data_IF_037702824571
#
_entry.id   IF_037702824571
#
_cell.length_a   1.000
_cell.length_b   1.000
_cell.length_c   1.000
_cell.angle_alpha   90.00
_cell.angle_beta   90.00
_cell.angle_gamma   90.00
#
_symmetry.space_group_name_H-M   'P 1'
#
loop_
_entity.id
_entity.type
_entity.pdbx_description
1 polymer ?
#
# COMPACT_ATOMS: atom_id res chain seq x y z
N UNK A 1 35.74 58.72 11.13
CA UNK A 1 35.54 57.49 11.94
C UNK A 1 34.56 56.70 11.68
N UNK A 2 35.06 55.71 10.59
CA UNK A 2 33.66 55.10 10.49
C UNK A 2 33.06 53.89 10.97
N UNK A 3 31.81 53.97 11.53
CA UNK A 3 31.50 52.85 11.95
C UNK A 3 30.74 51.83 11.57
N UNK A 4 31.34 50.85 11.20
CA UNK A 4 31.09 49.48 10.63
C UNK A 4 30.17 48.48 11.59
N UNK A 5 28.74 48.72 10.78
CA UNK A 5 27.85 48.00 11.78
C UNK A 5 27.64 46.52 11.42
N UNK A 6 28.25 45.84 12.02
CA UNK A 6 27.65 43.67 12.23
C UNK A 6 26.48 43.44 11.96
N UNK A 7 25.79 42.95 11.34
CA UNK A 7 24.22 42.69 11.10
C UNK A 7 24.96 40.84 10.98
N UNK A 8 24.24 40.63 12.16
CA UNK A 8 24.56 39.09 12.76
C UNK A 8 22.90 38.46 11.97
N UNK A 9 23.31 37.65 10.91
CA UNK A 9 21.93 37.06 10.21
C UNK A 9 21.96 35.89 11.28
N UNK A 10 21.00 35.30 12.58
CA UNK A 10 20.30 34.21 12.61
C UNK A 10 19.63 33.57 11.53
N UNK A 11 20.59 32.49 11.08
CA UNK A 11 19.55 31.26 10.62
C UNK A 11 19.26 30.56 11.52
N UNK A 12 17.71 30.46 11.52
CA UNK A 12 16.71 29.62 12.24
C UNK A 12 17.37 28.51 11.48
N UNK A 13 17.88 27.33 11.77
CA UNK A 13 17.65 25.53 11.29
C UNK A 13 16.31 25.34 11.60
N UNK A 14 15.09 25.59 11.07
CA UNK A 14 14.16 24.77 11.49
C UNK A 14 14.66 22.58 11.45
N UNK A 15 14.49 22.31 12.19
CA UNK A 15 14.54 20.88 12.79
C UNK A 15 13.79 20.60 12.48
N UNK A 16 13.07 19.97 11.19
CA UNK A 16 12.12 19.03 11.00
C UNK A 16 11.69 17.95 12.24
N UNK A 17 11.60 17.55 13.20
CA UNK A 17 10.75 16.24 14.00
C UNK A 17 10.60 15.27 13.18
N UNK A 18 11.05 14.49 12.55
CA UNK A 18 10.29 13.30 11.93
C UNK A 18 9.91 12.64 13.40
N UNK A 19 8.52 12.63 13.67
CA UNK A 19 8.19 11.91 14.97
C UNK A 19 7.63 10.61 14.02
N UNK A 20 8.16 9.07 14.38
CA UNK A 20 7.73 8.10 13.68
C UNK A 20 6.21 7.98 14.17
N UNK A 21 5.49 8.32 13.14
CA UNK A 21 4.04 7.61 13.47
C UNK A 21 3.84 6.38 13.45
N UNK A 22 3.19 6.36 15.44
CA UNK A 22 3.01 4.79 15.25
C UNK A 22 1.30 4.60 15.24
N UNK A 23 0.89 4.46 14.15
CA UNK A 23 -0.14 3.82 13.90
C UNK A 23 -0.51 3.74 12.27
N UNK A 24 -1.52 3.70 12.08
CA UNK A 24 -2.00 3.17 10.79
C UNK A 24 -2.00 4.93 10.01
N UNK A 25 -1.22 4.95 8.60
CA UNK A 25 -1.01 5.79 7.57
C UNK A 25 -2.95 6.76 7.40
N UNK A 26 -2.53 8.27 7.99
CA UNK A 26 -3.93 9.14 8.05
C UNK A 26 -4.46 9.06 7.28
N UNK A 27 -5.66 9.30 6.50
CA UNK A 27 -6.43 9.70 5.82
C UNK A 27 -5.95 11.35 5.42
N UNK A 28 -5.79 11.54 4.26
CA UNK A 28 -5.58 13.09 3.50
C UNK A 28 -3.47 12.80 3.47
N UNK A 29 -3.36 11.67 3.82
CA UNK A 29 -1.32 11.91 4.07
C UNK A 29 -1.17 11.73 2.46
N UNK A 30 0.14 12.29 2.29
CA UNK A 30 0.66 11.45 1.05
C UNK A 30 1.30 10.09 0.85
N UNK A 31 1.47 9.26 -0.36
CA UNK A 31 2.29 8.56 -0.66
C UNK A 31 3.73 8.34 -0.02
N UNK A 32 4.12 7.48 1.25
CA UNK A 32 4.92 7.68 1.72
C UNK A 32 6.42 7.02 0.88
N UNK A 33 7.59 7.59 1.37
CA UNK A 33 8.47 6.97 0.42
C UNK A 33 8.15 6.80 -1.54
N UNK A 34 7.78 7.81 -1.75
CA UNK A 34 6.63 7.08 -3.13
C UNK A 34 8.02 6.93 -4.14
N UNK A 35 9.44 6.90 -4.13
CA UNK A 35 10.81 6.69 -4.77
C UNK A 35 11.44 5.76 -4.24
N UNK A 36 10.97 5.08 -2.64
CA UNK A 36 11.83 3.94 -3.28
C UNK A 36 11.79 2.82 -3.85
N UNK A 37 12.92 2.22 -4.15
CA UNK A 37 12.95 0.70 -5.25
C UNK A 37 12.62 -0.12 -4.58
N UNK A 38 11.76 -1.28 -5.30
CA UNK A 38 11.50 -2.74 -4.60
C UNK A 38 11.83 -3.51 -6.02
N UNK A 39 11.92 -4.12 -5.62
CA UNK A 39 12.30 -5.56 -6.26
C UNK A 39 10.42 -6.19 -6.89
N UNK A 40 10.50 -6.24 -7.77
CA UNK A 40 9.30 -6.95 -8.50
C UNK A 40 9.85 -8.04 -8.74
N UNK A 41 8.58 -9.10 -8.93
CA UNK A 41 8.32 -10.23 -9.62
C UNK A 41 9.10 -10.27 -11.22
N UNK A 42 9.11 -9.36 -11.68
CA UNK A 42 9.17 -9.22 -12.98
C UNK A 42 10.81 -9.21 -13.47
N UNK A 43 11.69 -8.77 -12.11
CA UNK A 43 12.98 -8.83 -12.28
C UNK A 43 13.48 -7.65 -12.24
N UNK A 44 12.79 -6.12 -12.47
CA UNK A 44 13.10 -4.70 -12.16
C UNK A 44 12.91 -4.48 -10.91
N UNK A 45 13.37 -3.27 -11.05
CA UNK A 45 12.98 -2.12 -9.79
C UNK A 45 11.75 -1.41 -10.35
N UNK A 46 11.41 -1.08 -8.81
CA UNK A 46 10.00 -0.35 -9.44
C UNK A 46 9.97 0.46 -8.23
N UNK A 47 9.19 1.81 -8.16
CA UNK A 47 8.77 1.95 -6.84
C UNK A 47 7.22 2.29 -7.28
N UNK A 48 6.28 3.16 -5.57
CA UNK A 48 5.45 3.44 -5.68
C UNK A 48 4.79 4.31 -6.81
N UNK A 49 5.82 5.48 -6.92
CA UNK A 49 5.53 6.93 -7.94
C UNK A 49 5.63 5.94 -9.66
N UNK A 50 6.32 5.10 -9.54
CA UNK A 50 6.26 4.10 -11.06
C UNK A 50 4.92 3.10 -10.99
N UNK A 51 4.62 2.83 -9.81
CA UNK A 51 3.85 2.01 -9.95
C UNK A 51 2.18 2.92 -10.03
N UNK A 52 1.79 4.36 -9.80
CA UNK A 52 0.96 4.90 -9.65
C UNK A 52 0.54 5.40 -11.24
N UNK A 53 -1.03 5.45 -11.61
CA UNK A 53 -1.49 5.81 -13.05
C UNK A 53 -2.23 7.16 -12.70
N UNK A 54 -2.96 7.28 -13.46
CA UNK A 54 -3.34 8.60 -13.95
C UNK A 54 -4.67 9.03 -12.29
N UNK A 55 -5.27 8.14 -12.15
CA UNK A 55 -6.60 7.87 -11.21
C UNK A 55 -5.69 7.71 -10.15
N UNK A 56 -4.74 7.66 -9.57
CA UNK A 56 -4.20 7.29 -8.17
C UNK A 56 -3.49 5.75 -8.47
N UNK A 57 -3.58 5.13 -7.06
CA UNK A 57 -3.05 4.07 -6.46
C UNK A 57 -3.14 3.17 -5.70
N UNK A 58 -3.40 1.81 -5.73
CA UNK A 58 -4.06 0.65 -5.00
C UNK A 58 -2.22 0.20 -4.12
N UNK A 59 -2.56 0.22 -2.96
CA UNK A 59 -1.35 -0.68 -2.75
C UNK A 59 -1.82 -1.61 -1.51
N UNK A 60 -1.76 -2.96 -1.89
CA UNK A 60 -1.95 -3.89 -0.89
C UNK A 60 -0.77 -4.63 -0.33
N UNK A 61 -0.93 -5.17 0.99
CA UNK A 61 -0.20 -5.91 1.54
C UNK A 61 -0.29 -7.24 1.59
N UNK A 62 0.51 -8.03 0.86
CA UNK A 62 -0.57 -9.59 1.13
C UNK A 62 0.39 -10.13 1.17
N UNK A 63 0.32 -11.69 1.14
CA UNK A 63 2.01 -12.86 0.84
C UNK A 63 1.07 -14.16 0.50
N UNK A 64 1.99 -15.03 -0.08
CA UNK A 64 1.73 -16.43 -0.73
C UNK A 64 0.71 -17.15 0.28
N UNK A 65 1.08 -17.17 1.70
CA UNK A 65 0.19 -18.50 2.23
C UNK A 65 -0.56 -18.14 3.51
N UNK A 66 -0.83 -16.68 3.48
CA UNK A 66 -1.88 -16.20 4.43
C UNK A 66 -2.91 -17.00 3.91
N UNK A 67 -3.85 -17.81 5.08
CA UNK A 67 -5.58 -18.64 5.00
C UNK A 67 -6.25 -17.24 4.39
N UNK A 68 -6.41 -16.27 4.71
CA UNK A 68 -7.02 -15.10 4.85
C UNK A 68 -6.72 -14.55 2.76
N UNK A 69 -5.64 -14.18 2.93
CA UNK A 69 -4.81 -14.04 1.64
C UNK A 69 -5.58 -15.12 0.31
N UNK A 70 -5.21 -16.23 0.93
CA UNK A 70 -5.66 -17.48 -0.16
C UNK A 70 -7.22 -17.35 -0.42
N UNK A 71 -8.37 -17.12 0.83
CA UNK A 71 -9.71 -17.12 0.62
C UNK A 71 -9.84 -15.78 -0.14
N UNK A 72 -9.47 -14.65 -0.18
CA UNK A 72 -9.91 -13.85 -0.67
C UNK A 72 -9.01 -13.27 -1.87
N UNK A 73 -8.86 -14.55 -2.92
CA UNK A 73 -7.26 -14.55 -3.75
C UNK A 73 -8.44 -13.73 -5.26
N UNK A 74 -9.67 -14.16 -5.21
CA UNK A 74 -10.94 -14.72 -6.33
C UNK A 74 -11.19 -12.83 -6.57
N UNK A 75 -11.22 -12.34 -5.04
CA UNK A 75 -11.77 -10.61 -4.69
C UNK A 75 -10.65 -10.02 -4.60
N UNK A 76 -9.41 -10.38 -4.53
CA UNK A 76 -8.00 -9.89 -5.21
C UNK A 76 -7.98 -9.37 -6.58
N UNK A 77 -8.42 -10.51 -7.10
CA UNK A 77 -7.84 -10.40 -8.51
C UNK A 77 -9.27 -9.46 -9.31
N UNK A 78 -10.48 -9.93 -8.70
CA UNK A 78 -11.76 -8.55 -9.21
C UNK A 78 -11.12 -7.27 -8.74
N UNK A 79 -10.67 -6.98 -7.37
CA UNK A 79 -10.77 -5.61 -6.88
C UNK A 79 -9.23 -5.19 -8.11
N UNK A 80 -7.93 -5.57 -7.86
CA UNK A 80 -6.94 -5.13 -9.16
C UNK A 80 -7.58 -5.02 -10.30
N UNK A 81 -8.22 -5.87 -11.10
CA UNK A 81 -8.69 -5.93 -12.53
C UNK A 81 -9.65 -4.78 -12.51
N UNK A 82 -10.21 -4.54 -11.45
CA UNK A 82 -11.49 -3.15 -11.65
C UNK A 82 -10.24 -1.64 -11.58
N UNK A 83 -9.39 -2.16 -10.45
CA UNK A 83 -8.50 -0.73 -10.37
C UNK A 83 -7.85 -0.50 -11.89
N UNK A 84 -7.08 -1.37 -12.40
CA UNK A 84 -6.42 -1.45 -13.66
C UNK A 84 -7.45 -0.54 -15.01
N UNK A 85 -8.86 -1.15 -15.02
CA UNK A 85 -9.73 -0.57 -15.36
C UNK A 85 -9.90 0.76 -15.53
N UNK A 86 -10.11 1.52 -14.34
CA UNK A 86 -10.13 2.89 -13.66
C UNK A 86 -8.95 3.41 -13.78
N UNK A 87 -8.15 2.87 -14.55
CA UNK A 87 -6.49 3.83 -14.76
C UNK A 87 -6.21 3.96 -13.31
N UNK A 88 -6.33 3.06 -12.26
CA UNK A 88 -5.86 3.50 -11.08
C UNK A 88 -4.34 2.00 -11.14
N UNK A 89 -3.19 2.41 -10.82
CA UNK A 89 -2.29 1.92 -10.67
C UNK A 89 -2.08 0.60 -9.37
N UNK A 90 -1.36 -0.75 -9.69
CA UNK A 90 -1.90 -1.89 -8.79
C UNK A 90 -0.35 -2.07 -7.96
N UNK A 91 -0.09 -1.99 -7.29
CA UNK A 91 1.35 -3.04 -6.50
C UNK A 91 0.63 -3.48 -4.87
N UNK A 92 0.87 -4.97 -5.14
CA UNK A 92 1.03 -5.77 -4.24
C UNK A 92 2.46 -5.92 -3.30
N UNK A 93 2.68 -5.52 -2.06
CA UNK A 93 3.76 -6.08 -1.20
C UNK A 93 3.63 -6.57 -0.49
N UNK A 94 4.68 -8.09 -0.53
CA UNK A 94 5.39 -8.68 0.42
C UNK A 94 6.25 -8.57 1.28
N UNK A 95 5.70 -8.04 2.81
CA UNK A 95 6.52 -7.43 4.19
C UNK A 95 6.89 -8.84 4.88
N UNK A 96 6.73 -10.11 4.20
CA UNK A 96 7.10 -10.88 5.27
C UNK A 96 8.24 -11.68 5.35
N UNK A 97 8.84 -10.59 5.73
CA UNK A 97 10.29 -10.91 6.01
C UNK A 97 10.98 -12.10 6.55
N UNK A 98 10.07 -12.38 7.60
CA UNK A 98 10.67 -13.86 8.64
C UNK A 98 9.74 -14.67 7.61
N UNK A 99 9.48 -15.05 6.50
CA UNK A 99 9.35 -16.11 5.84
C UNK A 99 9.76 -15.92 4.67
N UNK A 100 10.70 -14.49 4.42
CA UNK A 100 11.72 -14.65 2.98
C UNK A 100 12.63 -15.48 2.44
N UNK A 101 12.71 -16.22 3.19
CA UNK A 101 14.04 -17.88 2.89
C UNK A 101 13.17 -18.88 2.53
N UNK A 102 11.44 -18.64 2.61
CA UNK A 102 10.87 -20.00 2.54
C UNK A 102 9.62 -19.44 1.93
N UNK A 103 8.57 -19.40 2.16
CA UNK A 103 7.10 -19.63 2.43
C UNK A 103 6.91 -18.18 1.07
N UNK A 104 7.29 -16.99 1.45
CA UNK A 104 7.13 -15.58 1.06
C UNK A 104 8.77 -14.91 0.21
N UNK A 105 9.41 -16.41 -0.17
CA UNK A 105 10.50 -16.36 -1.22
C UNK A 105 10.34 -15.39 -2.64
N UNK A 106 11.47 -14.98 -3.29
CA UNK A 106 11.45 -14.22 -4.17
C UNK A 106 11.01 -15.02 -4.96
N UNK A 107 11.28 -16.27 -5.26
CA UNK A 107 11.02 -17.42 -6.02
C UNK A 107 9.34 -18.15 -5.70
N UNK A 108 8.94 -17.83 -4.57
CA UNK A 108 7.74 -18.68 -4.72
C UNK A 108 6.60 -17.25 -4.74
N UNK A 109 7.12 -16.06 -4.78
CA UNK A 109 6.14 -15.19 -4.83
C UNK A 109 6.21 -15.04 -6.25
N UNK A 110 7.02 -15.21 -7.42
CA UNK A 110 7.03 -15.70 -8.90
C UNK A 110 5.88 -16.64 -9.10
N UNK A 111 5.83 -17.78 -8.75
CA UNK A 111 5.37 -19.18 -8.71
C UNK A 111 3.45 -18.21 -8.16
N UNK A 112 3.86 -18.04 -7.54
CA UNK A 112 2.54 -17.47 -6.81
C UNK A 112 1.91 -17.08 -7.45
N UNK A 113 2.35 -15.92 -8.02
CA UNK A 113 2.01 -14.49 -8.87
C UNK A 113 1.48 -15.26 -10.02
N UNK A 114 2.56 -16.27 -10.79
CA UNK A 114 2.07 -16.73 -12.24
C UNK A 114 0.74 -17.68 -12.09
N UNK A 115 0.57 -18.70 -11.01
CA UNK A 115 -0.64 -19.58 -10.83
C UNK A 115 -1.46 -18.41 -10.85
N UNK A 116 -1.49 -17.43 -9.91
CA UNK A 116 -3.07 -16.01 -10.17
C UNK A 116 -3.03 -15.76 -10.93
N UNK A 117 -2.36 -15.47 -11.94
CA UNK A 117 -2.57 -14.85 -13.54
C UNK A 117 -2.03 -13.30 -13.05
N UNK A 118 -1.48 -12.46 -12.24
CA UNK A 118 -0.99 -11.54 -11.99
C UNK A 118 -0.63 -10.80 -12.95
N UNK A 119 -1.49 -9.32 -13.37
CA UNK A 119 -1.09 -8.60 -14.44
C UNK A 119 -0.51 -7.08 -13.87
N UNK A 120 -0.38 -7.19 -12.13
CA UNK A 120 0.22 -5.72 -11.74
C UNK A 120 1.32 -6.06 -10.79
N UNK A 121 2.09 -4.64 -10.21
CA UNK A 121 3.02 -5.32 -9.66
C UNK A 121 2.91 -6.00 -8.09
N UNK A 122 4.10 -6.84 -7.92
CA UNK A 122 3.98 -8.12 -6.62
C UNK A 122 5.46 -7.55 -6.02
N UNK A 123 6.29 -6.75 -5.56
CA UNK A 123 7.16 -6.36 -4.74
C UNK A 123 7.39 -6.84 -3.70
N UNK A 124 8.68 -6.49 -3.48
CA UNK A 124 9.95 -7.30 -2.26
C UNK A 124 9.65 -6.45 -1.13
N UNK A 125 9.24 -5.71 -0.24
CA UNK A 125 9.26 -4.98 1.24
C UNK A 125 10.25 -4.88 2.15
N UNK A 126 11.30 -5.01 1.72
CA UNK A 126 12.49 -5.91 2.65
C UNK A 126 12.32 -4.87 3.36
N UNK A 127 13.06 -5.08 4.47
CA UNK A 127 13.05 -4.99 6.16
C UNK A 127 11.77 -4.14 6.37
N UNK A 128 10.53 -4.56 5.88
CA UNK A 128 9.16 -3.78 6.09
C UNK A 128 8.96 -2.50 6.22
N UNK A 129 9.85 -1.55 5.34
CA UNK A 129 10.07 0.02 5.32
C UNK A 129 8.61 0.09 4.49
N UNK A 130 7.92 -0.32 4.15
CA UNK A 130 6.95 0.71 3.38
C UNK A 130 5.68 0.04 4.76
N UNK A 131 5.85 -1.18 5.02
CA UNK A 131 4.78 -1.93 6.23
C UNK A 131 4.87 -0.85 7.41
N UNK A 132 6.13 -0.20 7.77
CA UNK A 132 6.26 0.42 8.84
C UNK A 132 5.91 1.93 8.45
N UNK A 133 5.55 2.78 7.25
CA UNK A 133 5.60 3.76 7.10
C UNK A 133 3.92 4.31 6.72
N UNK A 134 3.10 2.77 6.13
CA UNK A 134 2.16 2.60 6.49
C UNK A 134 1.49 2.54 7.66
N UNK A 135 2.06 1.80 8.53
CA UNK A 135 1.27 1.08 9.53
C UNK A 135 0.62 0.08 9.48
N UNK A 136 0.87 -0.34 8.19
CA UNK A 136 0.38 -1.93 7.78
C UNK A 136 0.81 -2.94 9.14
N UNK A 137 0.00 -4.38 9.30
CA UNK A 137 0.17 -4.98 10.22
C UNK A 137 -0.63 -6.55 10.05
N UNK A 138 -1.08 -6.40 8.84
CA UNK A 138 -2.51 -7.44 8.73
C UNK A 138 -1.82 -7.78 6.74
N UNK A 139 -2.37 -9.38 6.49
CA UNK A 139 -2.30 -9.65 4.82
C UNK A 139 -3.84 -10.27 4.90
N UNK A 140 -4.31 -10.18 4.30
CA UNK A 140 -4.68 -8.47 2.96
C UNK A 140 -5.14 -7.27 3.51
N UNK A 141 -4.23 -6.36 3.45
CA UNK A 141 -4.70 -5.04 3.90
C UNK A 141 -4.35 -3.47 2.76
N UNK A 142 -5.43 -3.05 2.53
CA UNK A 142 -5.30 -1.83 1.89
C UNK A 142 -5.43 -0.70 1.85
N UNK A 143 -4.85 0.08 1.07
CA UNK A 143 -4.57 1.68 0.77
C UNK A 143 -4.76 1.68 -0.53
N UNK A 144 -5.31 2.79 -0.63
CA UNK A 144 -5.75 3.70 -1.83
C UNK A 144 -5.68 5.15 -2.08
N UNK A 145 -5.10 5.70 -2.91
CA UNK A 145 -4.79 7.04 -3.05
C UNK A 145 -5.15 7.72 -4.01
N UNK A 146 -5.50 8.39 -4.16
CA UNK A 146 -6.06 9.36 -5.48
C UNK A 146 -5.20 9.97 -6.68
N UNK A 147 -5.57 10.82 -7.46
CA UNK A 147 -4.80 11.16 -8.70
C UNK A 147 -3.23 12.29 -7.85
N UNK A 148 -3.62 13.04 -6.88
CA UNK A 148 -2.88 13.81 -5.99
C UNK A 148 -1.96 12.68 -5.14
N UNK A 149 -2.29 11.70 -5.02
CA UNK A 149 -1.46 10.70 -4.11
C UNK A 149 -1.59 11.16 -2.68
N UNK A 150 -3.03 11.16 -2.62
CA UNK A 150 -3.65 11.53 -1.09
C UNK A 150 -4.16 9.97 -0.67
N UNK A 151 -4.48 9.59 0.26
CA UNK A 151 -4.69 8.76 1.24
C UNK A 151 -6.07 8.61 0.99
N UNK A 152 -7.19 8.18 0.29
CA UNK A 152 -8.51 8.21 0.51
C UNK A 152 -9.18 6.68 1.12
N UNK A 153 -8.53 5.84 0.99
CA UNK A 153 -9.26 4.59 1.58
C UNK A 153 -8.13 3.61 2.35
N UNK A 154 -8.56 3.42 3.78
CA UNK A 154 -8.10 2.16 4.05
C UNK A 154 -8.60 0.82 5.09
N UNK A 155 -8.43 -0.14 4.65
CA UNK A 155 -9.26 -1.08 5.21
C UNK A 155 -9.28 -2.64 4.25
N UNK A 156 -9.94 -3.41 4.30
CA UNK A 156 -10.91 -4.94 3.72
C UNK A 156 -11.14 -4.45 2.28
N UNK A 157 -11.19 -5.57 1.42
CA UNK A 157 -11.71 -5.45 0.17
C UNK A 157 -13.16 -5.86 0.22
N UNK A 158 -13.72 -6.07 1.21
CA UNK A 158 -15.15 -6.05 1.21
C UNK A 158 -15.70 -5.89 2.86
N UNK A 159 -16.92 -6.15 2.91
CA UNK A 159 -17.58 -6.50 4.66
C UNK A 159 -17.60 -7.99 5.17
N UNK A 160 -17.42 -8.91 3.90
CA UNK A 160 -17.74 -10.14 4.81
C UNK A 160 -15.92 -11.24 4.49
N UNK A 161 -15.07 -10.69 4.87
CA UNK A 161 -13.37 -11.66 3.95
C UNK A 161 -13.59 -13.01 4.66
N UNK A 162 -14.62 -13.21 5.32
CA UNK A 162 -14.92 -14.97 5.35
C UNK A 162 -15.55 -15.18 4.36
N UNK A 163 -16.97 -14.77 4.00
CA UNK A 163 -17.42 -15.47 3.10
C UNK A 163 -17.87 -14.96 1.84
N UNK A 164 -17.64 -15.11 0.55
CA UNK A 164 -17.56 -14.51 -0.56
C UNK A 164 -19.63 -13.99 -0.95
N UNK A 165 -20.14 -15.01 -0.56
CA UNK A 165 -21.57 -15.36 -0.51
C UNK A 165 -22.28 -14.32 0.27
N UNK A 166 -21.75 -14.18 1.44
CA UNK A 166 -22.92 -13.36 2.37
C UNK A 166 -21.83 -11.47 2.28
N UNK A 167 -21.15 -11.33 1.42
CA UNK A 167 -20.72 -9.86 1.06
C UNK A 167 -21.92 -8.97 0.96
N UNK A 168 -21.88 -7.87 1.60
CA UNK A 168 -23.49 -6.95 0.91
C UNK A 168 -22.54 -6.02 0.85
N UNK A 169 -21.37 -5.12 1.18
CA UNK A 169 -20.69 -4.25 0.74
C UNK A 169 -19.33 -4.22 0.45
N UNK A 170 -19.11 -3.91 -0.94
CA UNK A 170 -17.89 -4.45 -1.30
C UNK A 170 -17.23 -2.41 -1.36
N UNK A 171 -16.10 -2.42 -0.34
CA UNK A 171 -15.73 -1.35 0.24
C UNK A 171 -14.74 -0.64 -0.56
N UNK A 172 -13.76 -1.21 -1.27
CA UNK A 172 -12.62 -0.89 -1.79
C UNK A 172 -13.12 0.07 -3.19
N UNK A 173 -13.89 -1.40 -3.70
CA UNK A 173 -14.52 -0.83 -5.12
C UNK A 173 -15.37 0.09 -4.90
N UNK A 174 -16.07 0.46 -3.52
CA UNK A 174 -17.01 1.85 -3.81
C UNK A 174 -16.28 3.16 -3.43
N UNK A 175 -14.87 2.67 -2.67
CA UNK A 175 -13.82 3.89 -2.33
C UNK A 175 -13.32 4.11 -3.57
N UNK A 176 -13.15 3.55 -5.08
CA UNK A 176 -12.33 3.61 -6.43
C UNK A 176 -13.63 4.29 -7.20
N UNK A 177 -15.01 3.79 -7.01
CA UNK A 177 -15.90 4.29 -7.79
C UNK A 177 -16.08 6.20 -7.39
N UNK A 178 -16.43 6.24 -5.90
CA UNK A 178 -16.12 7.81 -5.33
C UNK A 178 -15.13 8.32 -5.72
N UNK A 179 -14.37 7.81 -5.51
CA UNK A 179 -12.79 8.67 -6.21
C UNK A 179 -12.83 9.05 -7.28
N UNK A 180 -13.05 8.19 -7.90
CA UNK A 180 -13.00 8.29 -9.89
C UNK A 180 -13.95 8.93 -10.34
N UNK A 181 -14.86 9.31 -9.45
CA UNK A 181 -16.03 10.50 -10.14
C UNK A 181 -15.74 11.75 -9.15
N UNK A 182 -14.70 12.12 -8.86
CA UNK A 182 -14.09 13.23 -7.94
C UNK A 182 -15.48 13.40 -6.62
N UNK A 183 -16.06 12.59 -6.45
CA UNK A 183 -16.47 12.18 -4.75
C UNK A 183 -15.77 12.22 -3.61
N UNK A 184 -15.92 12.57 -3.06
CA UNK A 184 -15.15 12.21 -0.98
C UNK A 184 -15.96 10.91 -0.43
N UNK A 185 -14.77 10.09 -0.64
CA UNK A 185 -14.98 8.36 -0.42
C UNK A 185 -15.82 8.63 1.10
N UNK A 186 -16.83 7.72 0.90
CA UNK A 186 -18.12 7.72 2.15
C UNK A 186 -17.50 6.89 3.31
N UNK A 187 -17.14 5.94 2.70
CA UNK A 187 -16.57 4.79 4.37
C UNK A 187 -14.87 5.12 3.96
N UNK A 188 -13.89 5.65 4.71
CA UNK A 188 -12.75 5.98 4.10
C UNK A 188 -11.78 4.76 5.16
N UNK A 189 -12.38 4.29 5.84
CA UNK A 189 -11.79 3.22 6.85
C UNK A 189 -12.77 2.13 6.91
N UNK A 190 -11.86 0.65 6.91
CA UNK A 190 -12.97 -0.37 7.68
C UNK A 190 -12.32 -1.23 7.67
N UNK A 191 -12.61 -2.16 8.43
CA UNK A 191 -11.68 -3.42 9.56
C UNK A 191 -10.87 -4.65 8.67
N UNK A 192 -9.65 -4.43 8.77
CA UNK A 192 -8.73 -5.51 7.80
C UNK A 192 -8.92 -6.78 8.75
N UNK A 193 -9.40 -7.96 7.86
CA UNK A 193 -9.22 -9.31 8.95
C UNK A 193 -8.14 -10.24 8.17
N UNK A 194 -7.06 -10.50 8.84
CA UNK A 194 -5.82 -11.17 7.71
C UNK A 194 -4.82 -11.59 8.97
N UNK A 195 -3.61 -12.08 8.48
CA UNK A 195 -2.68 -12.95 9.48
C UNK A 195 -1.39 -11.54 9.73
N UNK A 196 -1.03 -11.65 10.93
CA UNK A 196 -0.19 -10.33 10.95
C UNK A 196 0.51 -10.38 10.08
N UNK A 197 1.91 -9.93 9.92
CA UNK A 197 3.01 -9.45 9.18
C UNK A 197 3.93 -10.24 9.55
N UNK A 198 4.42 -11.31 9.01
CA UNK A 198 5.83 -12.17 9.69
C UNK A 198 7.20 -11.01 9.29
N UNK A 199 7.49 -10.44 10.33
CA UNK A 199 8.60 -9.33 10.55
C UNK A 199 10.08 -10.45 10.84
N UNK A 200 10.97 -10.08 10.86
CA UNK A 200 12.51 -10.59 10.78
C UNK A 200 12.17 -10.00 12.67
N UNK A 201 12.81 -11.21 13.13
CA UNK A 201 13.39 -11.27 15.01
C UNK A 201 14.44 -10.62 14.65
#
# INVERSE_FOLDING_TARGET
MKKILLAFIVVAILSFAFTKFNGVLPIGASIPKPELKLKDISGKEISLKDAKKKNGLLVMFSCNTCPWVIKNQSRTIEAANYALSKEIGVILLNSNEGQRDDADSYSEMKAYAAAQGYKWYYAVDANNVLADEFGANRTPECFLFNAEGKHVYHGAIDDNPGDASSVSRKHLKMAMDEMTAGKEVSVKESRSMGCQIKRKE
#
